data_IF_400291659301
#
_entry.id   IF_400291659301
#
_cell.length_a   1.000
_cell.length_b   1.000
_cell.length_c   1.000
_cell.angle_alpha   90.00
_cell.angle_beta   90.00
_cell.angle_gamma   90.00
#
_symmetry.space_group_name_H-M   'P 1'
#
loop_
_entity.id
_entity.type
_entity.pdbx_description
1 polymer ?
#
# COMPACT_ATOMS: atom_id res chain seq x y z
N UNK A 1 -37.83 -28.53 -30.10
CA UNK A 1 -37.18 -29.59 -30.08
C UNK A 1 -36.67 -28.77 -28.46
N UNK A 2 -37.25 -30.00 -27.33
CA UNK A 2 -36.60 -30.76 -26.84
C UNK A 2 -35.43 -30.34 -25.86
N UNK A 3 -35.41 -30.15 -24.67
CA UNK A 3 -36.51 -30.86 -23.73
C UNK A 3 -35.74 -29.97 -21.88
N UNK A 4 -36.81 -29.81 -21.52
CA UNK A 4 -37.22 -30.13 -19.76
C UNK A 4 -36.05 -30.50 -18.76
N UNK A 5 -36.90 -30.10 -17.36
CA UNK A 5 -36.11 -29.94 -16.20
C UNK A 5 -36.58 -29.29 -15.74
N UNK A 6 -38.36 -29.32 -15.19
CA UNK A 6 -39.04 -29.35 -14.10
C UNK A 6 -38.81 -30.26 -12.63
N UNK A 7 -37.87 -29.45 -11.77
CA UNK A 7 -37.71 -30.20 -10.54
C UNK A 7 -38.42 -29.23 -9.25
N UNK A 8 -39.66 -29.74 -9.29
CA UNK A 8 -40.20 -29.06 -7.68
C UNK A 8 -39.28 -29.80 -6.66
N UNK A 9 -39.07 -29.65 -5.57
CA UNK A 9 -38.47 -30.09 -4.71
C UNK A 9 -39.00 -29.58 -2.81
N UNK A 10 -40.57 -29.81 -2.96
CA UNK A 10 -40.44 -29.15 -1.64
C UNK A 10 -39.80 -29.86 -0.66
N UNK A 11 -38.99 -29.67 0.11
CA UNK A 11 -38.43 -29.69 1.65
C UNK A 11 -39.47 -28.81 2.44
N UNK A 12 -40.05 -29.41 3.37
CA UNK A 12 -40.39 -29.39 4.69
C UNK A 12 -39.11 -29.83 5.66
N UNK A 13 -38.64 -28.73 6.51
CA UNK A 13 -37.88 -28.68 7.37
C UNK A 13 -38.85 -28.02 8.66
N UNK A 14 -38.52 -29.34 9.57
CA UNK A 14 -39.20 -28.79 10.81
C UNK A 14 -38.34 -27.69 11.84
N UNK A 15 -39.44 -26.49 12.06
CA UNK A 15 -39.44 -26.18 13.13
C UNK A 15 -38.15 -26.20 14.37
N UNK A 16 -37.28 -26.33 14.22
CA UNK A 16 -36.05 -26.50 15.79
C UNK A 16 -36.85 -25.01 16.56
N UNK A 17 -37.15 -25.25 18.37
CA UNK A 17 -37.63 -24.37 19.00
C UNK A 17 -36.15 -23.59 19.25
N UNK A 18 -35.65 -22.60 18.65
CA UNK A 18 -34.90 -21.64 19.24
C UNK A 18 -34.81 -21.16 20.81
N UNK A 19 -34.44 -22.12 21.69
CA UNK A 19 -34.03 -21.90 22.64
C UNK A 19 -33.18 -21.19 23.15
N UNK A 20 -32.73 -20.00 23.65
CA UNK A 20 -31.69 -18.68 23.91
C UNK A 20 -30.54 -19.67 24.54
N UNK A 21 -29.55 -19.76 23.47
CA UNK A 21 -28.18 -19.59 24.03
C UNK A 21 -27.53 -18.33 24.16
N UNK A 22 -26.82 -18.22 25.19
CA UNK A 22 -26.19 -16.98 25.98
C UNK A 22 -24.81 -16.76 25.09
N UNK A 23 -24.37 -15.94 24.73
CA UNK A 23 -23.04 -15.10 24.42
C UNK A 23 -21.97 -16.09 24.82
N UNK A 24 -21.34 -15.93 24.20
CA UNK A 24 -19.89 -15.82 24.07
C UNK A 24 -19.23 -15.72 22.91
N UNK A 25 -18.94 -14.62 21.84
CA UNK A 25 -17.91 -14.57 20.76
C UNK A 25 -16.62 -14.71 21.42
N UNK A 26 -15.96 -15.42 21.13
CA UNK A 26 -14.22 -15.41 22.33
C UNK A 26 -13.97 -14.86 21.65
N UNK A 27 -12.81 -14.16 22.31
CA UNK A 27 -11.93 -12.92 21.56
C UNK A 27 -11.03 -13.57 21.16
N UNK A 28 -10.97 -12.85 19.91
CA UNK A 28 -9.46 -13.36 18.99
C UNK A 28 -8.48 -12.85 19.78
N UNK A 29 -8.01 -13.05 20.87
CA UNK A 29 -6.41 -12.93 21.86
C UNK A 29 -5.46 -13.53 21.01
N UNK A 30 -4.63 -12.81 20.03
CA UNK A 30 -3.27 -12.86 19.13
C UNK A 30 -2.01 -13.18 20.24
N UNK A 31 -2.42 -13.94 20.94
CA UNK A 31 -1.22 -14.58 22.04
C UNK A 31 -0.11 -14.49 21.56
N UNK A 32 1.18 -14.45 21.27
CA UNK A 32 1.88 -15.03 20.62
C UNK A 32 2.33 -16.74 20.88
N UNK A 33 2.27 -17.62 20.32
CA UNK A 33 2.69 -18.80 20.40
C UNK A 33 4.32 -18.97 20.97
N UNK A 34 3.75 -19.62 22.43
CA UNK A 34 5.28 -20.28 23.05
C UNK A 34 5.85 -21.24 22.22
N UNK A 35 6.89 -21.41 21.46
CA UNK A 35 7.95 -22.38 20.74
C UNK A 35 9.41 -22.42 21.62
N UNK A 36 8.99 -23.85 22.34
CA UNK A 36 10.29 -24.23 22.63
C UNK A 36 11.69 -24.56 21.41
N UNK A 37 12.69 -24.02 22.00
CA UNK A 37 13.68 -24.50 21.19
C UNK A 37 14.87 -24.55 21.75
N UNK A 38 15.15 -25.87 21.12
CA UNK A 38 16.59 -26.57 22.07
C UNK A 38 17.69 -25.71 22.06
N UNK A 39 18.77 -25.50 22.66
CA UNK A 39 19.86 -24.46 22.79
C UNK A 39 21.24 -25.24 21.92
N UNK A 40 20.73 -26.65 21.58
CA UNK A 40 21.69 -26.66 20.54
C UNK A 40 21.22 -26.60 19.12
N UNK A 41 20.00 -26.53 18.70
CA UNK A 41 19.25 -26.35 17.81
C UNK A 41 19.10 -24.64 17.33
N UNK A 42 19.58 -23.56 18.18
CA UNK A 42 19.25 -21.97 17.78
C UNK A 42 20.40 -22.46 16.52
N UNK A 43 21.33 -22.70 16.43
CA UNK A 43 21.97 -22.15 15.72
C UNK A 43 21.71 -22.60 14.28
N UNK A 44 21.15 -23.77 13.79
CA UNK A 44 20.20 -23.50 12.53
C UNK A 44 19.19 -23.01 12.62
N UNK A 45 18.61 -22.61 13.52
CA UNK A 45 17.40 -21.06 13.20
C UNK A 45 17.79 -19.58 12.16
N UNK A 46 19.32 -19.35 13.14
CA UNK A 46 20.08 -18.24 12.06
C UNK A 46 20.98 -18.77 11.08
N UNK A 47 21.13 -19.64 10.78
CA UNK A 47 21.70 -19.94 9.39
C UNK A 47 21.14 -20.18 8.59
N UNK A 48 19.47 -20.49 8.70
CA UNK A 48 18.53 -20.48 7.26
C UNK A 48 17.91 -19.15 7.14
N UNK A 49 18.15 -18.21 7.96
CA UNK A 49 17.41 -16.77 7.93
C UNK A 49 18.76 -15.81 7.98
N UNK A 50 19.17 -15.25 6.75
CA UNK A 50 20.16 -14.90 6.93
C UNK A 50 20.22 -12.92 7.27
N UNK A 51 19.45 -13.28 7.89
CA UNK A 51 19.01 -11.37 8.38
C UNK A 51 18.12 -11.58 10.00
N UNK A 52 18.12 -11.82 10.78
CA UNK A 52 18.01 -11.45 12.11
C UNK A 52 18.45 -11.27 13.36
N UNK A 53 17.65 -10.49 14.36
CA UNK A 53 18.86 -10.14 15.50
C UNK A 53 17.48 -11.25 16.93
N UNK A 54 18.74 -11.38 17.54
CA UNK A 54 18.09 -12.31 18.85
C UNK A 54 17.97 -11.37 19.78
N UNK A 55 16.52 -11.58 20.24
CA UNK A 55 15.66 -10.22 20.96
C UNK A 55 15.47 -11.30 22.38
N UNK A 56 15.77 -10.82 23.86
CA UNK A 56 15.29 -11.69 24.60
C UNK A 56 13.47 -11.39 24.94
N UNK A 57 12.96 -12.10 25.05
CA UNK A 57 11.82 -12.52 25.32
C UNK A 57 11.08 -10.94 26.19
N UNK A 58 11.58 -11.20 27.46
CA UNK A 58 11.46 -9.24 28.51
C UNK A 58 11.25 -7.70 27.67
N UNK A 59 12.74 -8.33 25.93
CA UNK A 59 12.67 -7.14 25.27
C UNK A 59 12.10 -7.24 24.30
N UNK A 60 11.35 -8.12 23.84
CA UNK A 60 10.29 -8.62 23.33
C UNK A 60 9.14 -7.65 23.86
N UNK A 61 8.54 -8.30 24.71
CA UNK A 61 7.27 -7.88 25.10
C UNK A 61 6.91 -6.10 25.50
N UNK A 62 8.72 -5.53 25.83
CA UNK A 62 8.43 -4.37 26.17
C UNK A 62 8.10 -3.58 24.76
N UNK A 63 9.14 -3.85 23.75
CA UNK A 63 8.75 -2.89 22.43
C UNK A 63 7.35 -3.31 21.54
N UNK A 64 6.99 -4.94 22.09
CA UNK A 64 5.66 -4.79 21.55
C UNK A 64 4.46 -4.53 22.47
N UNK A 65 4.31 -4.37 23.53
CA UNK A 65 3.63 -2.96 24.24
C UNK A 65 3.64 -1.88 24.44
N UNK A 66 4.74 -1.52 23.85
CA UNK A 66 5.03 0.04 23.38
C UNK A 66 4.61 0.27 21.70
N UNK A 67 4.57 -0.03 20.99
CA UNK A 67 4.18 -0.32 20.31
C UNK A 67 2.43 -0.66 19.82
N UNK A 68 2.02 -1.26 20.82
CA UNK A 68 0.34 -1.64 20.52
C UNK A 68 -0.25 -0.25 21.32
N UNK A 69 0.52 0.77 22.15
CA UNK A 69 -0.28 1.79 23.19
C UNK A 69 0.09 3.04 21.91
N UNK A 70 0.53 2.77 21.27
CA UNK A 70 0.59 4.03 19.61
C UNK A 70 1.34 3.62 18.64
N UNK A 71 0.70 3.75 17.10
CA UNK A 71 2.38 3.68 16.73
C UNK A 71 3.10 5.29 16.63
N UNK A 72 4.28 5.35 16.91
CA UNK A 72 5.27 5.79 17.03
C UNK A 72 4.73 7.15 16.86
N UNK A 73 4.28 8.21 17.14
CA UNK A 73 3.78 9.61 16.42
C UNK A 73 3.95 9.82 15.08
N UNK A 74 4.38 9.78 13.57
CA UNK A 74 4.50 9.26 12.41
C UNK A 74 4.37 11.07 12.61
N UNK A 75 5.48 11.86 12.64
CA UNK A 75 5.75 13.20 12.66
C UNK A 75 5.42 13.29 11.40
N UNK A 76 4.96 14.49 10.85
CA UNK A 76 4.56 14.91 9.14
C UNK A 76 5.70 14.49 8.21
N UNK A 77 5.49 13.87 7.31
CA UNK A 77 6.58 13.82 6.77
C UNK A 77 7.69 14.83 6.37
N UNK A 78 8.77 14.87 6.14
CA UNK A 78 9.46 16.25 6.13
C UNK A 78 9.38 17.03 4.88
N UNK A 79 8.83 16.01 3.57
CA UNK A 79 8.84 16.68 2.17
C UNK A 79 7.18 16.78 2.21
N UNK A 80 6.36 17.14 1.35
CA UNK A 80 5.01 16.83 1.02
C UNK A 80 4.95 16.40 -0.16
N UNK A 81 6.07 15.93 -0.79
CA UNK A 81 5.77 14.88 -2.24
C UNK A 81 7.28 14.14 -2.23
N UNK A 82 7.03 13.29 -3.06
CA UNK A 82 8.38 12.62 -3.62
C UNK A 82 8.28 12.62 -4.85
N UNK A 83 9.24 12.20 -5.63
CA UNK A 83 9.30 11.79 -6.76
C UNK A 83 10.01 10.11 -6.85
N UNK A 84 9.44 8.89 -6.61
CA UNK A 84 9.88 8.13 -6.47
C UNK A 84 10.17 7.31 -7.26
N UNK A 85 9.80 7.18 -8.63
CA UNK A 85 10.45 6.85 -9.73
C UNK A 85 10.30 7.86 -11.03
N UNK A 86 12.00 8.05 -11.68
CA UNK A 86 11.79 8.66 -12.92
C UNK A 86 12.64 7.50 -13.93
N UNK A 87 11.48 7.12 -15.11
CA UNK A 87 12.40 6.52 -16.54
C UNK A 87 12.09 7.26 -17.68
N UNK A 88 13.38 7.35 -18.46
CA UNK A 88 13.81 7.85 -19.76
C UNK A 88 13.76 7.19 -20.38
N UNK A 89 13.02 7.12 -21.84
CA UNK A 89 13.29 6.76 -22.77
C UNK A 89 13.03 7.46 -23.68
N UNK A 90 14.14 7.28 -25.15
CA UNK A 90 13.70 8.46 -26.34
C UNK A 90 15.29 8.12 -27.05
N UNK A 91 15.45 8.50 -28.49
CA UNK A 91 16.13 8.58 -29.23
C UNK A 91 16.10 9.71 -30.46
N UNK A 92 17.65 10.03 -30.86
CA UNK A 92 17.81 11.60 -31.16
C UNK A 92 17.66 11.20 -32.93
N UNK A 93 16.43 12.32 -33.21
CA UNK A 93 16.16 12.29 -34.66
C UNK A 93 16.69 13.62 -35.28
N UNK A 94 17.63 13.30 -36.13
CA UNK A 94 18.67 14.49 -36.37
C UNK A 94 19.30 15.47 -35.72
N UNK A 95 18.37 16.42 -35.92
CA UNK A 95 19.34 17.65 -34.95
C UNK A 95 18.18 17.90 -33.77
N UNK A 96 17.11 16.52 -33.53
CA UNK A 96 15.82 17.00 -32.25
C UNK A 96 16.12 15.75 -31.44
N UNK A 97 16.21 16.08 -30.37
CA UNK A 97 15.95 14.39 -29.20
C UNK A 97 14.41 14.49 -28.50
N UNK A 98 14.19 13.22 -29.10
CA UNK A 98 13.00 12.50 -28.68
C UNK A 98 12.86 12.07 -27.31
N UNK A 99 12.71 12.41 -26.04
CA UNK A 99 11.98 11.91 -24.87
C UNK A 99 10.61 11.59 -24.51
N UNK A 100 10.59 10.50 -23.99
CA UNK A 100 9.52 9.88 -23.16
C UNK A 100 10.00 9.97 -21.66
N UNK A 101 9.05 10.45 -20.80
CA UNK A 101 8.89 10.59 -19.85
C UNK A 101 8.17 9.62 -18.92
N UNK A 102 8.44 8.57 -17.76
CA UNK A 102 7.12 8.09 -17.09
C UNK A 102 7.55 8.79 -15.68
N UNK A 103 7.07 9.79 -14.54
CA UNK A 103 7.51 9.81 -13.44
C UNK A 103 6.25 9.26 -12.61
N UNK A 104 6.44 8.78 -11.43
CA UNK A 104 5.75 8.32 -10.46
C UNK A 104 6.23 9.80 -9.36
N UNK A 105 5.19 10.27 -8.58
CA UNK A 105 5.19 11.75 -7.97
C UNK A 105 4.16 10.95 -6.63
N UNK A 106 4.36 10.60 -5.81
CA UNK A 106 3.43 10.38 -4.37
C UNK A 106 3.60 11.57 -3.33
N UNK A 107 2.42 11.88 -3.36
CA UNK A 107 1.90 13.19 -2.46
C UNK A 107 1.87 12.59 -1.00
N UNK A 108 2.15 12.83 0.04
CA UNK A 108 2.21 12.95 1.31
C UNK A 108 1.43 13.42 2.30
N UNK A 109 0.22 14.60 1.74
CA UNK A 109 -0.26 15.66 2.26
C UNK A 109 -1.04 15.68 1.94
N UNK A 110 -2.59 16.00 2.81
CA UNK A 110 -4.43 16.12 2.81
C UNK A 110 -4.73 17.77 1.94
N UNK A 111 -3.19 18.82 1.97
CA UNK A 111 -3.35 19.76 1.45
C UNK A 111 -2.96 19.98 0.24
N UNK A 112 -3.90 21.32 -0.85
CA UNK A 112 -3.49 21.58 -2.12
C UNK A 112 -1.63 21.62 -2.06
N UNK A 113 -1.12 20.76 -3.34
CA UNK A 113 0.02 21.02 -3.67
C UNK A 113 0.94 21.64 -5.23
N UNK A 114 1.83 22.25 -5.30
CA UNK A 114 1.99 22.59 -6.41
C UNK A 114 3.48 21.90 -7.01
N UNK A 115 3.42 21.14 -7.12
CA UNK A 115 5.03 20.52 -7.36
C UNK A 115 5.74 20.46 -8.55
N UNK A 116 7.20 21.75 -9.02
CA UNK A 116 7.79 21.38 -9.64
C UNK A 116 8.57 20.33 -10.33
N UNK A 117 7.92 20.35 -11.81
CA UNK A 117 8.37 19.21 -12.91
C UNK A 117 9.66 20.08 -13.51
N UNK A 118 10.96 19.38 -13.01
CA UNK A 118 12.55 20.01 -13.54
C UNK A 118 12.09 19.77 -14.89
N UNK A 119 11.65 20.19 -15.79
CA UNK A 119 11.51 20.23 -17.50
C UNK A 119 11.40 21.44 -18.03
N UNK A 120 12.66 22.46 -16.99
CA UNK A 120 13.29 22.98 -18.09
C UNK A 120 13.84 22.95 -19.39
N UNK A 121 13.41 24.26 -20.70
CA UNK A 121 14.31 24.44 -21.59
C UNK A 121 13.47 22.93 -22.34
N UNK A 122 12.77 22.07 -22.53
CA UNK A 122 11.77 20.90 -22.60
C UNK A 122 10.56 21.19 -23.54
N UNK A 123 10.51 20.94 -24.67
CA UNK A 123 8.90 21.00 -25.92
C UNK A 123 8.21 20.14 -24.77
N UNK A 124 7.11 20.16 -24.19
CA UNK A 124 6.18 18.75 -23.71
C UNK A 124 4.99 18.71 -25.22
N UNK A 125 5.02 17.83 -26.00
CA UNK A 125 4.34 17.55 -27.31
C UNK A 125 3.14 16.97 -26.14
N UNK A 126 3.38 16.21 -25.54
CA UNK A 126 2.15 15.04 -25.24
C UNK A 126 2.74 15.28 -23.47
N UNK A 127 1.00 15.37 -22.54
CA UNK A 127 1.08 14.89 -21.42
C UNK A 127 0.37 13.56 -20.81
N UNK A 128 0.17 12.77 -20.28
CA UNK A 128 -1.41 11.78 -19.67
C UNK A 128 -0.99 11.50 -18.29
N UNK A 129 -2.00 11.88 -17.47
CA UNK A 129 -1.85 11.50 -16.34
C UNK A 129 -2.93 10.23 -15.61
N UNK A 130 -2.12 9.81 -15.33
CA UNK A 130 -2.60 8.25 -14.49
C UNK A 130 -2.39 8.56 -13.34
N UNK A 131 -4.01 8.30 -12.43
CA UNK A 131 -3.75 8.47 -10.82
C UNK A 131 -4.13 6.47 -10.52
N UNK A 132 -3.76 6.08 -8.95
CA UNK A 132 -3.75 5.14 -8.68
C UNK A 132 -5.24 5.02 -8.11
N UNK A 133 -5.88 5.97 -7.46
CA UNK A 133 -6.95 5.90 -7.16
C UNK A 133 -8.15 7.00 -8.07
N UNK A 134 -9.50 6.36 -8.50
CA UNK A 134 -10.38 6.64 -9.42
C UNK A 134 -11.29 7.34 -8.52
N UNK A 135 -10.86 7.59 -7.44
CA UNK A 135 -11.94 8.79 -6.64
C UNK A 135 -10.70 10.08 -6.20
N UNK A 136 -9.19 10.18 -6.71
CA UNK A 136 -8.82 11.49 -6.37
C UNK A 136 -8.30 12.13 -7.39
N UNK A 137 -8.70 13.57 -6.80
CA UNK A 137 -9.00 15.10 -7.88
C UNK A 137 -8.06 14.60 -9.22
N UNK A 138 -8.33 15.19 -10.23
CA UNK A 138 -7.74 14.82 -11.23
C UNK A 138 -6.54 15.91 -11.71
N UNK A 139 -5.07 15.32 -11.53
CA UNK A 139 -3.96 16.51 -11.36
C UNK A 139 -3.81 17.83 -12.48
N UNK A 140 -3.95 19.05 -12.32
CA UNK A 140 -3.61 19.93 -13.19
C UNK A 140 -2.12 20.12 -13.81
N UNK A 141 -1.92 20.05 -14.55
CA UNK A 141 -0.42 20.30 -15.44
C UNK A 141 -0.60 21.91 -16.08
N UNK A 142 -0.11 22.63 -15.01
CA UNK A 142 0.19 24.17 -16.06
C UNK A 142 1.95 24.52 -16.34
N UNK A 143 2.07 25.35 -16.80
CA UNK A 143 2.83 26.01 -16.68
C UNK A 143 3.52 27.60 -16.14
N UNK A 144 4.26 28.27 -15.56
CA UNK A 144 4.39 29.09 -14.83
C UNK A 144 5.82 29.20 -14.63
N UNK A 145 5.95 30.79 -15.35
CA UNK A 145 7.63 31.03 -15.47
C UNK A 145 8.93 30.53 -16.33
N UNK A 146 7.95 29.51 -17.14
CA UNK A 146 8.56 28.51 -18.59
C UNK A 146 9.09 27.09 -17.53
N UNK A 147 8.18 26.93 -16.07
CA UNK A 147 8.51 25.79 -15.57
C UNK A 147 7.18 25.37 -15.39
N UNK A 148 7.07 23.95 -15.47
CA UNK A 148 6.00 22.76 -15.72
C UNK A 148 5.51 22.44 -13.97
N UNK A 149 4.44 22.95 -13.23
CA UNK A 149 4.18 22.69 -12.58
C UNK A 149 2.89 21.81 -12.35
N UNK A 150 2.82 20.81 -11.39
CA UNK A 150 1.59 19.47 -11.41
C UNK A 150 0.87 20.50 -10.07
N UNK A 151 -0.21 20.35 -10.06
CA UNK A 151 -1.06 21.03 -9.05
C UNK A 151 -2.36 19.82 -8.82
N UNK A 152 -2.03 19.07 -7.55
CA UNK A 152 -2.79 18.22 -6.98
C UNK A 152 -3.31 18.28 -5.71
N UNK A 153 -4.57 17.39 -5.15
CA UNK A 153 -4.75 17.86 -4.10
C UNK A 153 -4.70 15.93 -3.44
#
# INVERSE_FOLDING_TARGET
MIRRGLFFAVISVLMIPSGPAPAAAEPDVNVPAKVYVPYKELALVFEKEHQGVFLPYQEFEKLWRAAQGSPAAIGPAPFKYLISTARFTGHVADELAVLRLELTIDVLTDEWLETPIGLADVGVSKASLSTADSNAVVPLLRVVNGQYMLVTK
#
